data_IF_948714802117
#
_entry.id   IF_948714802117
#
_cell.length_a   1.000
_cell.length_b   1.000
_cell.length_c   1.000
_cell.angle_alpha   90.00
_cell.angle_beta   90.00
_cell.angle_gamma   90.00
#
_symmetry.space_group_name_H-M   'P 1'
#
loop_
_entity.id
_entity.type
_entity.pdbx_description
1 polymer ?
#
# COMPACT_ATOMS: atom_id res chain seq x y z
N UNK A 1 -18.30 31.01 15.40
CA UNK A 1 -19.04 29.54 14.63
C UNK A 1 -20.08 29.31 15.96
N UNK A 2 -21.44 29.35 16.09
CA UNK A 2 -21.92 29.23 16.73
C UNK A 2 -21.75 27.48 17.31
N UNK A 3 -22.64 27.30 18.55
CA UNK A 3 -22.71 25.66 18.96
C UNK A 3 -23.36 24.80 17.70
N UNK A 4 -24.39 25.57 17.06
CA UNK A 4 -24.96 24.66 16.03
C UNK A 4 -24.26 24.38 15.12
N UNK A 5 -23.71 25.35 14.37
CA UNK A 5 -22.33 25.22 13.41
C UNK A 5 -21.50 24.50 13.21
N UNK A 6 -20.79 24.65 14.97
CA UNK A 6 -20.10 23.98 15.36
C UNK A 6 -20.64 22.65 15.67
N UNK A 7 -21.53 21.74 15.74
CA UNK A 7 -22.33 20.56 16.23
C UNK A 7 -22.53 19.54 14.82
N UNK A 8 -22.92 21.11 13.94
CA UNK A 8 -23.11 20.34 12.31
C UNK A 8 -22.25 19.88 11.86
N UNK A 9 -20.59 20.70 12.06
CA UNK A 9 -19.56 20.57 11.89
C UNK A 9 -19.55 18.98 12.19
N UNK A 10 -19.47 18.91 13.53
CA UNK A 10 -18.80 17.38 14.40
C UNK A 10 -19.21 16.39 13.70
N UNK A 11 -20.97 16.42 13.50
CA UNK A 11 -21.38 15.42 13.23
C UNK A 11 -20.88 15.07 11.62
N UNK A 12 -19.86 15.58 10.82
CA UNK A 12 -19.74 14.80 9.62
C UNK A 12 -18.35 14.54 10.30
N UNK A 13 -17.25 15.35 11.27
CA UNK A 13 -16.17 15.33 10.93
C UNK A 13 -14.99 14.60 12.50
N UNK A 14 -16.19 14.25 12.83
CA UNK A 14 -15.72 13.50 14.32
C UNK A 14 -15.82 11.80 14.08
N UNK A 15 -16.78 11.37 13.18
CA UNK A 15 -17.06 10.17 12.64
C UNK A 15 -16.00 9.40 11.94
N UNK A 16 -15.78 10.20 11.05
CA UNK A 16 -14.64 10.57 9.94
C UNK A 16 -13.10 10.51 10.61
N UNK A 17 -12.57 11.13 11.42
CA UNK A 17 -11.63 10.52 12.04
C UNK A 17 -11.34 10.15 12.97
N UNK A 18 -12.50 9.34 13.33
CA UNK A 18 -12.39 7.83 14.13
C UNK A 18 -11.86 6.97 13.41
N UNK A 19 -12.91 6.91 12.31
CA UNK A 19 -12.60 5.95 10.97
C UNK A 19 -10.97 6.02 10.55
N UNK A 20 -10.31 6.71 10.93
CA UNK A 20 -9.07 7.43 10.80
C UNK A 20 -8.74 8.09 9.18
N UNK A 21 -9.83 9.04 8.75
CA UNK A 21 -9.80 9.78 7.62
C UNK A 21 -8.42 10.92 7.93
N UNK A 22 -8.14 11.42 6.83
CA UNK A 22 -7.19 12.81 7.06
C UNK A 22 -7.94 13.81 6.76
N UNK A 23 -7.33 14.98 7.44
CA UNK A 23 -8.45 16.29 7.16
C UNK A 23 -8.50 16.87 5.78
N UNK A 24 -7.41 16.14 5.02
CA UNK A 24 -7.63 16.50 3.47
C UNK A 24 -8.80 16.34 2.85
N UNK A 25 -8.58 14.46 3.36
CA UNK A 25 -9.60 13.57 2.70
C UNK A 25 -11.32 13.87 2.88
N UNK A 26 -11.40 14.44 4.44
CA UNK A 26 -12.70 15.12 4.72
C UNK A 26 -13.06 16.21 4.19
N UNK A 27 -12.22 17.16 3.86
CA UNK A 27 -12.36 18.47 3.50
C UNK A 27 -12.81 18.18 1.99
N UNK A 28 -12.06 17.12 1.25
CA UNK A 28 -11.88 17.07 -0.48
C UNK A 28 -13.21 16.51 -0.75
N UNK A 29 -13.85 15.83 0.45
CA UNK A 29 -15.30 14.73 -0.07
C UNK A 29 -16.77 15.60 0.59
N UNK A 30 -16.74 16.76 1.60
CA UNK A 30 -17.09 17.35 2.08
C UNK A 30 -17.64 18.46 1.78
N UNK A 31 -17.40 19.70 0.78
CA UNK A 31 -17.12 20.51 0.31
C UNK A 31 -18.31 21.98 0.80
N UNK A 32 -19.43 21.08 1.35
CA UNK A 32 -20.47 21.34 2.16
C UNK A 32 -19.76 22.18 3.67
N UNK A 33 -18.35 21.44 3.70
CA UNK A 33 -17.96 22.02 5.21
C UNK A 33 -17.55 23.86 5.17
N UNK A 34 -17.16 23.86 3.72
CA UNK A 34 -16.69 24.93 3.38
C UNK A 34 -15.70 25.48 3.90
N UNK A 35 -14.32 24.91 4.09
CA UNK A 35 -13.44 24.84 4.74
C UNK A 35 -12.08 24.42 4.32
N UNK A 36 -11.20 25.34 4.34
CA UNK A 36 -9.58 24.55 4.03
C UNK A 36 -9.36 23.23 5.04
N UNK A 37 -8.12 22.71 5.00
CA UNK A 37 -7.74 21.58 5.42
C UNK A 37 -6.69 21.77 6.41
N UNK A 38 -6.15 23.35 6.20
CA UNK A 38 -5.72 24.21 7.01
C UNK A 38 -6.53 24.70 8.42
N UNK A 39 -7.71 24.90 8.19
CA UNK A 39 -9.00 25.26 8.91
C UNK A 39 -9.12 24.49 9.86
N UNK A 40 -9.52 23.16 9.36
CA UNK A 40 -9.92 21.92 9.81
C UNK A 40 -8.93 21.70 11.10
N UNK A 41 -7.60 21.60 10.89
CA UNK A 41 -6.01 21.40 11.32
C UNK A 41 -6.40 23.00 12.83
N UNK A 42 -6.37 24.03 12.38
CA UNK A 42 -6.19 24.92 13.18
C UNK A 42 -7.98 24.63 14.48
N UNK A 43 -9.07 24.18 14.18
CA UNK A 43 -10.18 23.96 14.71
C UNK A 43 -9.52 23.02 15.38
N UNK A 44 -9.03 21.96 14.86
CA UNK A 44 -8.88 20.38 16.10
C UNK A 44 -7.69 21.06 17.11
N UNK A 45 -6.57 21.61 16.87
CA UNK A 45 -5.72 22.08 17.57
C UNK A 45 -6.01 23.05 18.92
N UNK A 46 -6.98 24.04 18.52
CA UNK A 46 -7.79 25.20 19.15
C UNK A 46 -8.52 24.63 20.16
N UNK A 47 -8.99 23.04 19.89
CA UNK A 47 -10.03 21.97 20.90
C UNK A 47 -11.25 22.50 20.52
N UNK A 48 -11.79 23.31 18.85
CA UNK A 48 -13.29 23.17 19.00
C UNK A 48 -14.01 22.46 18.78
N UNK A 49 -13.08 21.08 18.53
CA UNK A 49 -14.30 19.99 18.58
C UNK A 49 -14.11 19.06 19.72
N UNK A 50 -13.90 19.27 21.04
CA UNK A 50 -13.15 18.64 22.34
C UNK A 50 -14.37 18.05 23.41
N UNK A 51 -15.44 18.79 22.85
CA UNK A 51 -17.25 19.05 23.66
C UNK A 51 -17.76 17.47 23.06
N UNK A 52 -16.77 17.18 21.59
CA UNK A 52 -17.49 16.40 20.82
C UNK A 52 -16.51 14.60 20.99
N UNK A 53 -15.44 14.85 21.72
CA UNK A 53 -15.02 13.54 22.16
C UNK A 53 -13.74 13.64 20.95
N UNK A 54 -13.57 14.99 19.80
CA UNK A 54 -12.35 15.08 18.75
C UNK A 54 -10.66 15.65 19.69
N UNK A 55 -9.87 15.01 19.63
CA UNK A 55 -8.54 15.24 20.33
C UNK A 55 -7.44 15.23 19.03
N UNK A 56 -6.41 16.15 19.09
CA UNK A 56 -5.25 16.22 18.26
C UNK A 56 -4.54 14.60 18.06
N UNK A 57 -4.55 14.12 19.32
CA UNK A 57 -4.40 12.85 19.10
C UNK A 57 -4.85 11.52 18.31
N UNK A 58 -6.42 11.57 18.02
CA UNK A 58 -6.93 11.16 17.10
C UNK A 58 -6.71 11.02 15.74
N UNK A 59 -5.98 12.01 15.39
CA UNK A 59 -5.75 12.08 14.07
C UNK A 59 -4.73 11.38 13.51
N UNK A 60 -3.88 11.13 12.64
CA UNK A 60 -3.35 10.25 12.03
C UNK A 60 -1.85 10.11 12.35
N UNK A 61 -1.44 9.39 13.44
CA UNK A 61 0.00 9.76 13.93
C UNK A 61 1.00 10.23 12.57
N UNK A 62 1.70 12.12 12.71
CA UNK A 62 2.50 12.02 12.03
C UNK A 62 3.75 11.16 12.43
N UNK A 63 4.37 10.69 11.49
CA UNK A 63 5.62 9.59 11.33
C UNK A 63 6.55 9.96 12.70
N UNK A 64 6.65 10.17 13.61
CA UNK A 64 8.23 10.26 14.34
C UNK A 64 8.89 9.17 13.85
N UNK A 65 9.82 9.80 13.43
CA UNK A 65 11.09 8.96 12.74
C UNK A 65 11.86 8.88 14.22
N UNK A 66 11.70 7.21 14.18
CA UNK A 66 13.08 6.50 15.52
C UNK A 66 14.19 7.24 14.68
N UNK A 67 14.97 7.49 15.19
CA UNK A 67 16.20 7.42 15.22
C UNK A 67 16.99 5.82 15.75
N UNK A 68 17.45 5.28 14.29
CA UNK A 68 17.82 3.92 14.17
C UNK A 68 18.89 4.18 15.27
N UNK A 69 19.34 3.23 16.35
CA UNK A 69 20.40 3.05 16.60
C UNK A 69 21.26 2.16 15.56
N UNK A 70 22.58 2.63 15.98
CA UNK A 70 23.60 2.34 14.33
C UNK A 70 23.78 1.01 14.81
N UNK A 71 23.39 0.16 13.68
CA UNK A 71 23.64 -1.28 13.73
C UNK A 71 25.08 -1.25 13.90
N UNK A 72 25.84 -2.00 14.58
CA UNK A 72 27.17 -2.24 14.04
C UNK A 72 27.22 -3.28 12.98
N UNK A 73 28.25 -3.05 11.81
CA UNK A 73 28.32 -3.30 10.58
C UNK A 73 28.97 -4.73 10.80
N UNK A 74 28.69 -5.78 11.14
CA UNK A 74 28.56 -7.11 10.91
C UNK A 74 28.88 -7.11 9.74
N UNK A 75 30.38 -7.17 8.99
CA UNK A 75 30.18 -7.54 7.34
C UNK A 75 29.96 -9.20 7.76
N UNK A 76 28.82 -9.47 7.08
CA UNK A 76 28.60 -11.04 6.51
C UNK A 76 29.60 -11.16 5.64
N UNK A 77 30.40 -12.28 4.92
CA UNK A 77 30.82 -12.87 4.31
C UNK A 77 29.75 -12.49 3.10
N UNK A 78 29.93 -12.26 1.80
CA UNK A 78 29.24 -11.66 0.93
C UNK A 78 28.79 -12.65 0.15
N UNK A 79 27.56 -13.88 0.43
CA UNK A 79 27.67 -14.49 -1.01
C UNK A 79 27.33 -14.24 -2.12
N UNK A 80 28.10 -15.04 -3.55
CA UNK A 80 28.11 -14.70 -4.54
C UNK A 80 26.36 -14.93 -4.82
N UNK A 81 25.96 -13.41 -4.69
CA UNK A 81 24.00 -13.40 -5.11
C UNK A 81 23.80 -13.23 -7.05
N UNK A 82 24.10 -14.42 -7.56
CA UNK A 82 24.12 -14.75 -8.84
C UNK A 82 22.52 -14.43 -9.35
N UNK A 83 21.89 -14.43 -8.40
CA UNK A 83 20.79 -13.91 -9.10
C UNK A 83 20.13 -12.29 -9.13
N UNK A 84 21.54 -11.53 -8.46
CA UNK A 84 21.50 -10.14 -8.78
C UNK A 84 22.15 -9.32 -10.43
N UNK A 85 22.97 -10.91 -11.09
CA UNK A 85 23.38 -10.37 -12.35
C UNK A 85 22.49 -10.28 -13.61
N UNK A 86 22.47 -8.59 -14.18
CA UNK A 86 21.21 -8.48 -14.67
C UNK A 86 20.32 -7.41 -14.26
N UNK A 87 19.76 -7.37 -13.07
CA UNK A 87 18.75 -7.00 -12.13
C UNK A 87 19.26 -6.42 -11.59
N UNK A 88 20.07 -5.52 -11.26
CA UNK A 88 20.29 -4.29 -9.99
C UNK A 88 19.84 -3.04 -10.67
N UNK A 89 19.58 -2.36 -9.24
CA UNK A 89 19.07 -0.80 -9.71
C UNK A 89 19.57 -0.30 -10.65
N UNK A 90 20.95 -0.27 -10.92
CA UNK A 90 21.51 0.36 -12.30
C UNK A 90 21.16 -0.23 -13.71
N UNK A 91 21.12 -1.41 -13.33
CA UNK A 91 20.33 -2.06 -14.47
C UNK A 91 18.84 -1.59 -15.34
N UNK A 92 17.70 -1.77 -14.25
CA UNK A 92 16.76 -1.04 -14.06
C UNK A 92 16.73 0.59 -14.59
N UNK A 93 17.69 1.34 -14.07
CA UNK A 93 17.58 2.62 -14.81
C UNK A 93 17.99 2.37 -16.28
N UNK A 94 18.62 1.91 -16.82
CA UNK A 94 19.21 1.68 -18.15
C UNK A 94 18.38 1.10 -19.00
N UNK A 95 17.82 0.00 -18.44
CA UNK A 95 16.89 -0.30 -18.71
C UNK A 95 15.18 0.07 -19.51
N UNK A 96 15.33 1.08 -18.30
CA UNK A 96 13.37 2.06 -18.30
C UNK A 96 14.26 3.34 -19.40
N UNK A 97 15.76 3.25 -19.55
CA UNK A 97 15.82 4.67 -20.44
C UNK A 97 15.80 4.47 -21.62
N UNK A 98 16.32 3.04 -22.02
CA UNK A 98 16.08 2.54 -23.73
C UNK A 98 14.63 2.15 -23.85
N UNK A 99 13.62 1.91 -22.85
CA UNK A 99 11.94 1.01 -23.17
C UNK A 99 11.67 2.52 -22.34
N UNK A 100 10.73 3.25 -22.87
CA UNK A 100 9.82 4.04 -22.25
C UNK A 100 8.42 3.53 -22.03
N UNK A 101 7.26 4.47 -21.16
CA UNK A 101 6.28 3.88 -21.06
C UNK A 101 6.04 2.45 -20.48
N UNK A 102 7.12 1.86 -19.58
CA UNK A 102 6.82 0.75 -19.26
C UNK A 102 5.90 0.70 -18.00
N UNK A 103 4.94 -0.24 -17.86
CA UNK A 103 4.78 -0.05 -16.31
C UNK A 103 5.43 -0.83 -15.03
N UNK A 104 5.37 -0.36 -14.12
CA UNK A 104 6.06 -0.53 -13.02
C UNK A 104 5.59 -0.78 -11.69
N UNK A 105 5.83 -1.95 -11.36
CA UNK A 105 5.30 -2.68 -9.91
C UNK A 105 6.19 -2.34 -8.86
N UNK A 106 5.99 -2.22 -7.73
CA UNK A 106 6.59 -2.46 -6.56
C UNK A 106 6.18 -3.45 -6.06
N UNK A 107 7.71 -4.29 -5.33
CA UNK A 107 7.26 -5.73 -4.53
C UNK A 107 7.47 -5.43 -3.17
N UNK A 108 7.18 -6.12 -2.29
CA UNK A 108 7.37 -5.76 -0.98
C UNK A 108 6.88 -6.92 -0.02
N UNK A 109 7.58 -6.84 1.38
CA UNK A 109 6.60 -8.07 2.76
C UNK A 109 6.50 -7.00 3.69
N UNK A 110 5.22 -6.91 3.93
CA UNK A 110 4.78 -6.50 5.34
C UNK A 110 4.31 -7.49 5.87
N UNK A 111 4.75 -7.45 7.65
CA UNK A 111 4.73 -8.60 8.65
C UNK A 111 4.93 -7.80 9.49
N UNK A 112 3.90 -8.52 11.00
CA UNK A 112 4.64 -7.65 12.50
C UNK A 112 5.34 -9.45 12.87
N UNK A 113 5.88 -10.17 12.91
CA UNK A 113 6.56 -11.15 13.18
C UNK A 113 7.26 -11.89 12.19
N UNK A 114 8.49 -12.06 11.71
CA UNK A 114 9.55 -12.21 11.13
C UNK A 114 9.73 -13.80 10.82
N UNK A 115 8.95 -14.66 12.38
CA UNK A 115 9.46 -16.29 11.71
C UNK A 115 7.58 -16.82 11.69
N UNK A 116 7.19 -16.14 12.08
CA UNK A 116 4.93 -16.85 11.87
C UNK A 116 4.61 -15.88 11.26
N UNK A 117 3.78 -16.77 10.36
CA UNK A 117 2.49 -15.39 9.26
C UNK A 117 1.51 -14.98 10.08
N UNK A 118 0.50 -14.42 9.19
CA UNK A 118 0.74 -14.02 8.50
C UNK A 118 1.58 -12.85 7.31
N UNK A 119 1.66 -13.35 6.69
CA UNK A 119 2.59 -12.10 5.70
C UNK A 119 1.68 -11.65 4.39
N UNK A 120 1.92 -10.15 4.41
CA UNK A 120 0.91 -9.76 3.23
C UNK A 120 2.30 -9.55 1.93
N UNK A 121 2.28 -10.61 0.76
CA UNK A 121 2.96 -9.71 -0.10
C UNK A 121 2.17 -9.01 -1.00
N UNK A 122 2.94 -7.33 -1.01
CA UNK A 122 2.19 -6.17 -1.51
C UNK A 122 2.57 -5.90 -2.68
N UNK A 123 1.91 -5.79 -4.28
CA UNK A 123 2.25 -4.85 -5.12
C UNK A 123 1.46 -3.73 -5.88
N UNK A 124 2.67 -2.37 -5.50
CA UNK A 124 1.74 -1.12 -5.90
C UNK A 124 2.09 -0.68 -7.63
N UNK A 125 1.00 -0.98 -8.35
CA UNK A 125 0.69 -0.56 -9.72
C UNK A 125 1.03 1.35 -9.68
N UNK A 126 2.82 1.60 -9.66
CA UNK A 126 2.93 3.12 -9.89
C UNK A 126 1.93 3.90 -10.49
N UNK A 127 1.75 3.67 -11.75
CA UNK A 127 0.33 4.46 -13.09
C UNK A 127 -0.66 5.03 -11.81
N UNK A 128 -1.03 4.13 -11.15
CA UNK A 128 -2.59 4.19 -10.45
C UNK A 128 -2.38 4.45 -8.95
N UNK A 129 -1.03 4.43 -8.76
CA UNK A 129 -1.07 4.35 -7.32
C UNK A 129 -1.55 3.29 -6.33
N UNK A 130 -2.13 2.01 -7.20
CA UNK A 130 -3.11 1.44 -6.71
C UNK A 130 -2.21 0.20 -5.85
N UNK A 131 -2.55 -0.09 -4.38
CA UNK A 131 -1.99 -1.04 -3.67
C UNK A 131 -3.10 -2.62 -4.39
N UNK A 132 -2.31 -4.04 -5.00
CA UNK A 132 -3.12 -5.28 -4.42
C UNK A 132 -2.16 -5.99 -3.06
N UNK A 133 -2.47 -6.79 -2.34
CA UNK A 133 -2.17 -7.53 -1.37
C UNK A 133 -2.36 -9.33 -1.81
N UNK A 134 -1.58 -9.87 -1.59
CA UNK A 134 -1.77 -11.32 -1.34
C UNK A 134 -1.10 -12.00 -0.44
N UNK A 135 -2.31 -12.25 0.58
CA UNK A 135 -1.72 -12.61 1.92
C UNK A 135 -1.31 -14.43 1.76
N UNK A 136 -0.26 -14.36 2.23
CA UNK A 136 0.62 -15.48 2.63
C UNK A 136 1.15 -16.27 4.15
N UNK A 137 0.49 -17.13 4.45
CA UNK A 137 1.12 -18.09 5.70
C UNK A 137 2.57 -18.14 5.69
N UNK A 138 3.18 -18.35 4.74
CA UNK A 138 4.85 -18.50 4.81
C UNK A 138 5.45 -17.32 3.93
N UNK A 139 6.87 -16.76 4.53
CA UNK A 139 7.81 -15.67 3.93
C UNK A 139 8.88 -16.58 3.30
N UNK A 140 8.53 -17.38 1.95
CA UNK A 140 9.70 -18.23 1.00
C UNK A 140 9.66 -17.19 0.10
N UNK A 141 10.94 -17.86 -0.87
CA UNK A 141 10.78 -17.64 -2.79
C UNK A 141 9.81 -17.84 -2.98
N UNK A 142 9.49 -19.64 -2.99
CA UNK A 142 8.10 -20.38 -3.06
C UNK A 142 7.19 -19.39 -2.97
N UNK A 143 6.90 -18.88 -2.10
CA UNK A 143 5.48 -18.50 -1.82
C UNK A 143 5.49 -16.87 -2.60
N UNK A 144 5.97 -16.60 -2.58
CA UNK A 144 5.94 -15.32 -3.33
C UNK A 144 6.08 -15.21 -5.08
N UNK A 145 6.88 -16.22 -5.31
CA UNK A 145 6.75 -16.62 -6.94
C UNK A 145 5.46 -17.01 -7.01
N UNK A 146 4.68 -17.60 -6.52
CA UNK A 146 2.96 -18.44 -6.40
C UNK A 146 2.26 -16.95 -6.15
N UNK A 147 2.71 -15.82 -5.51
CA UNK A 147 2.03 -14.56 -5.31
C UNK A 147 1.78 -13.82 -6.58
N UNK A 148 2.88 -14.15 -7.14
CA UNK A 148 2.90 -13.66 -8.75
C UNK A 148 2.45 -14.35 -9.74
N UNK A 149 2.44 -15.47 -9.82
CA UNK A 149 1.58 -16.56 -10.78
C UNK A 149 -0.41 -16.34 -10.30
N UNK A 150 -0.33 -15.91 -8.91
CA UNK A 150 -1.36 -15.62 -8.52
C UNK A 150 -2.34 -14.14 -9.30
N UNK A 151 -1.46 -12.97 -9.57
CA UNK A 151 -1.42 -11.85 -10.15
C UNK A 151 -1.37 -11.95 -11.30
N UNK A 152 -0.77 -12.82 -12.05
CA UNK A 152 -1.00 -13.08 -13.25
C UNK A 152 -2.16 -14.02 -13.47
N UNK A 153 -2.37 -14.82 -12.88
CA UNK A 153 -4.19 -15.67 -13.44
C UNK A 153 -5.29 -14.84 -12.93
N UNK A 154 -4.96 -13.80 -12.00
CA UNK A 154 -5.75 -12.73 -11.99
C UNK A 154 -6.02 -11.96 -13.28
N UNK A 155 -4.95 -11.47 -13.46
CA UNK A 155 -4.98 -10.00 -14.65
C UNK A 155 -5.29 -11.29 -16.16
N UNK A 156 -4.68 -12.82 -16.37
CA UNK A 156 -4.59 -13.17 -17.70
C UNK A 156 -3.67 -12.59 -17.94
N UNK A 157 -2.65 -13.27 -19.28
CA UNK A 157 -1.28 -13.01 -19.72
C UNK A 157 -0.95 -11.69 -20.41
N UNK A 158 -1.84 -11.64 -20.97
CA UNK A 158 -1.86 -10.41 -21.90
C UNK A 158 -1.80 -9.05 -21.20
N UNK A 159 -3.11 -8.69 -20.33
CA UNK A 159 -2.95 -7.86 -19.18
C UNK A 159 -1.91 -7.55 -18.26
N UNK A 160 -1.44 -8.48 -17.99
CA UNK A 160 -0.41 -8.89 -16.82
C UNK A 160 0.79 -8.58 -17.99
N UNK A 161 1.43 -9.28 -18.61
CA UNK A 161 2.58 -8.72 -19.56
C UNK A 161 3.07 -7.07 -19.61
N UNK A 162 1.45 -6.50 -19.99
CA UNK A 162 1.77 -4.69 -20.17
C UNK A 162 1.61 -4.40 -18.61
N UNK A 163 0.92 -4.86 -17.84
CA UNK A 163 0.55 -3.68 -16.63
C UNK A 163 1.74 -4.31 -15.43
N UNK A 164 2.34 -4.91 -15.51
CA UNK A 164 3.38 -5.51 -14.50
C UNK A 164 4.61 -5.89 -15.46
N UNK A 165 5.09 -5.32 -16.40
CA UNK A 165 6.54 -5.42 -17.25
C UNK A 165 7.64 -5.27 -16.37
N UNK A 166 7.49 -4.77 -15.33
CA UNK A 166 8.86 -4.57 -14.43
C UNK A 166 8.19 -4.77 -13.37
N UNK A 167 8.70 -5.53 -12.25
CA UNK A 167 8.64 -5.43 -11.02
C UNK A 167 9.98 -5.19 -9.96
N UNK A 168 9.55 -4.05 -9.30
CA UNK A 168 10.89 -3.85 -8.11
C UNK A 168 10.97 -4.32 -7.11
N UNK A 169 11.92 -5.16 -6.28
CA UNK A 169 11.78 -5.48 -5.04
C UNK A 169 13.29 -5.12 -4.44
N UNK A 170 13.43 -5.38 -3.17
CA UNK A 170 14.27 -5.21 -2.48
C UNK A 170 15.54 -6.57 -2.28
N UNK A 171 16.23 -6.92 -1.64
CA UNK A 171 17.07 -8.16 -1.50
C UNK A 171 17.10 -9.05 -0.86
N UNK A 172 15.71 -9.43 -0.21
CA UNK A 172 14.98 -9.88 0.74
C UNK A 172 14.84 -11.31 0.47
N UNK A 173 15.34 -12.19 1.37
CA UNK A 173 15.82 -13.94 1.13
C UNK A 173 14.67 -14.27 0.46
N UNK A 174 13.60 -13.94 0.35
CA UNK A 174 11.89 -14.10 0.34
C UNK A 174 12.08 -13.73 -1.52
N UNK A 175 12.58 -13.10 -1.81
CA UNK A 175 13.17 -12.80 -3.32
C UNK A 175 13.99 -13.10 -4.24
N UNK A 176 15.01 -14.35 -3.37
CA UNK A 176 15.99 -14.20 -4.07
C UNK A 176 15.89 -15.21 -5.36
N UNK A 177 14.30 -15.94 -6.13
CA UNK A 177 14.56 -17.08 -7.03
C UNK A 177 13.71 -15.98 -8.12
N UNK A 178 14.95 -15.11 -8.97
CA UNK A 178 14.50 -14.32 -9.84
C UNK A 178 13.97 -15.01 -11.20
N UNK A 179 14.66 -16.00 -11.43
CA UNK A 179 14.10 -17.28 -12.68
C UNK A 179 12.33 -17.15 -12.35
N UNK A 180 12.20 -17.83 -11.69
CA UNK A 180 10.52 -17.84 -10.88
C UNK A 180 9.54 -16.76 -10.88
N UNK A 181 10.47 -15.58 -10.66
CA UNK A 181 9.30 -14.24 -10.99
C UNK A 181 9.56 -13.70 -12.54
N UNK A 182 10.27 -14.36 -13.18
CA UNK A 182 10.84 -13.44 -14.85
C UNK A 182 10.30 -14.48 -15.60
N UNK A 183 9.89 -15.99 -15.22
CA UNK A 183 9.87 -17.37 -16.52
C UNK A 183 8.22 -17.98 -15.63
N UNK A 184 7.68 -18.18 -16.97
CA UNK A 184 6.29 -18.97 -16.97
C UNK A 184 7.10 -20.52 -16.97
N UNK A 185 6.30 -21.58 -16.85
CA UNK A 185 6.52 -22.90 -16.93
C UNK A 185 6.68 -22.91 -18.52
N UNK A 186 7.11 -22.50 -19.29
CA UNK A 186 7.43 -22.99 -20.63
C UNK A 186 8.34 -22.35 -21.03
N UNK A 187 8.59 -21.46 -20.09
CA UNK A 187 10.49 -20.61 -20.10
C UNK A 187 10.07 -19.35 -20.90
N UNK A 188 8.99 -18.92 -21.40
CA UNK A 188 8.16 -17.49 -21.53
C UNK A 188 8.68 -16.51 -20.75
N UNK A 189 8.95 -15.31 -20.85
CA UNK A 189 9.48 -14.19 -19.38
C UNK A 189 8.07 -13.52 -19.78
N UNK A 190 7.88 -13.10 -18.79
CA UNK A 190 6.32 -12.92 -18.06
C UNK A 190 6.44 -11.10 -17.76
N UNK A 191 7.77 -11.06 -17.10
CA UNK A 191 7.99 -9.54 -16.11
C UNK A 191 9.55 -9.86 -16.47
N UNK A 192 9.95 -8.52 -15.89
CA UNK A 192 11.21 -8.28 -15.42
C UNK A 192 11.27 -8.05 -13.76
N UNK A 193 12.49 -8.82 -13.45
CA UNK A 193 12.64 -8.30 -11.95
C UNK A 193 13.80 -7.58 -11.60
N UNK A 194 13.72 -6.55 -10.84
CA UNK A 194 15.33 -5.42 -10.49
C UNK A 194 15.14 -5.28 -8.83
N UNK A 195 15.93 -5.01 -8.32
CA UNK A 195 16.43 -5.35 -7.15
C UNK A 195 17.23 -3.84 -6.34
N UNK A 196 16.46 -3.34 -5.89
CA UNK A 196 16.96 -1.58 -5.34
C UNK A 196 18.27 -2.15 -4.12
N UNK A 197 19.17 -1.39 -4.02
CA UNK A 197 20.08 -1.34 -3.05
C UNK A 197 19.86 -1.52 -1.76
N UNK A 198 20.75 -2.20 -0.62
CA UNK A 198 20.36 -1.77 0.75
C UNK A 198 20.77 -0.73 1.07
N UNK A 199 20.03 -0.10 2.24
CA UNK A 199 19.65 0.91 3.10
C UNK A 199 19.30 2.18 1.70
N UNK A 200 18.75 1.87 0.41
CA UNK A 200 18.67 3.10 -0.06
C UNK A 200 17.35 3.63 -0.30
N UNK A 201 16.23 4.19 0.69
CA UNK A 201 15.20 4.32 0.68
C UNK A 201 14.69 5.40 -0.22
N UNK A 202 15.42 5.67 -0.74
CA UNK A 202 15.37 6.61 -1.66
C UNK A 202 14.74 6.06 -3.14
N UNK A 203 14.84 4.90 -3.44
CA UNK A 203 14.80 4.57 -4.80
C UNK A 203 13.27 3.49 -4.38
N UNK A 204 12.92 3.48 -3.38
CA UNK A 204 11.81 2.97 -2.99
C UNK A 204 10.70 4.03 -1.92
N UNK A 205 10.36 5.08 -2.63
CA UNK A 205 9.86 6.16 -1.79
C UNK A 205 8.39 6.05 -1.76
N UNK A 206 8.03 5.08 -2.72
CA UNK A 206 6.24 4.85 -2.59
C UNK A 206 5.96 3.53 -1.82
N UNK A 207 7.14 2.67 -1.74
CA UNK A 207 6.90 1.60 -0.54
C UNK A 207 6.41 2.04 1.01
N UNK A 208 7.65 3.50 0.99
CA UNK A 208 7.37 3.93 2.62
C UNK A 208 6.02 4.23 3.11
N UNK A 209 5.31 4.89 1.68
CA UNK A 209 3.86 5.27 1.71
C UNK A 209 2.95 3.94 2.19
N UNK A 210 3.23 3.24 1.32
CA UNK A 210 2.20 2.14 1.11
C UNK A 210 2.48 1.33 2.51
N UNK A 211 3.63 1.09 3.42
CA UNK A 211 3.45 0.56 4.89
C UNK A 211 2.78 1.38 5.65
N UNK A 212 2.90 2.54 5.58
CA UNK A 212 2.27 3.73 6.44
C UNK A 212 0.67 3.58 6.02
N UNK A 213 0.36 3.13 5.24
CA UNK A 213 -1.63 2.54 5.19
C UNK A 213 -1.87 1.76 5.78
N UNK A 214 -1.10 0.52 5.24
CA UNK A 214 -1.29 -0.48 5.67
C UNK A 214 -0.71 -0.61 7.43
N UNK A 215 -0.29 -0.01 7.67
CA UNK A 215 -0.04 0.25 9.42
C UNK A 215 -1.12 0.70 10.23
N UNK A 216 -2.08 1.51 9.30
CA UNK A 216 -3.01 2.48 10.46
C UNK A 216 -4.57 0.87 10.75
N UNK A 217 -4.19 0.31 9.79
CA UNK A 217 -5.47 -0.49 10.14
C UNK A 217 -4.62 -2.52 10.58
N UNK A 218 -3.29 -2.52 10.43
CA UNK A 218 -2.62 -3.43 10.84
C UNK A 218 -1.53 -3.04 11.70
N UNK A 219 -1.43 -2.50 12.37
CA UNK A 219 -0.38 -1.76 13.50
C UNK A 219 0.84 -2.86 13.90
N UNK A 220 2.26 -2.12 14.04
CA UNK A 220 3.13 -2.68 14.71
C UNK A 220 2.85 -3.39 15.68
N UNK A 221 3.51 -4.57 16.48
CA UNK A 221 3.52 -5.31 17.62
C UNK A 221 2.47 -6.23 18.24
N UNK A 222 1.28 -5.99 17.22
CA UNK A 222 -0.17 -6.59 17.31
C UNK A 222 0.51 -8.01 16.54
N UNK A 223 -0.20 -9.06 16.90
CA UNK A 223 -0.81 -10.55 15.91
C UNK A 223 -1.65 -10.03 14.71
N UNK A 224 -1.28 -10.41 13.50
CA UNK A 224 -2.09 -9.93 12.64
C UNK A 224 -3.23 -11.48 12.74
N UNK A 225 -2.66 -12.18 13.15
CA UNK A 225 -4.23 -12.75 13.02
C UNK A 225 -5.46 -12.89 13.50
N UNK A 226 -4.83 -12.36 15.02
CA UNK A 226 -5.76 -11.88 16.47
C UNK A 226 -6.17 -11.30 15.75
N UNK A 227 -5.90 -9.90 15.11
CA UNK A 227 -6.25 -8.70 14.36
C UNK A 227 -7.42 -9.06 13.34
N UNK A 228 -7.45 -10.22 12.90
CA UNK A 228 -8.26 -10.63 12.14
C UNK A 228 -8.33 -10.86 10.62
N UNK A 229 -6.47 -10.84 10.21
CA UNK A 229 -5.88 -10.92 8.98
C UNK A 229 -5.38 -12.36 8.59
N UNK A 230 -6.76 -13.32 8.30
CA UNK A 230 -6.50 -14.60 8.35
C UNK A 230 -6.55 -15.51 7.26
N UNK A 231 -6.99 -14.23 6.53
CA UNK A 231 -7.72 -14.82 4.86
C UNK A 231 -7.28 -13.87 3.70
N UNK A 232 -7.64 -14.39 2.06
CA UNK A 232 -7.30 -13.36 0.74
C UNK A 232 -8.38 -12.48 1.46
N UNK A 233 -9.71 -12.74 1.43
CA UNK A 233 -10.92 -11.83 1.76
C UNK A 233 -10.47 -10.88 2.66
N UNK A 234 -10.00 -11.03 3.31
CA UNK A 234 -9.53 -10.11 4.70
C UNK A 234 -8.17 -8.83 4.00
N UNK A 235 -7.41 -9.50 3.43
CA UNK A 235 -6.76 -8.69 3.06
C UNK A 235 -7.34 -8.24 1.53
N UNK A 236 -8.22 -8.18 0.75
CA UNK A 236 -8.68 -7.74 -0.02
C UNK A 236 -10.08 -6.42 0.58
N UNK A 237 -10.37 -6.95 1.66
CA UNK A 237 -11.16 -5.56 2.59
C UNK A 237 -10.03 -4.86 2.45
N UNK A 238 -9.44 -4.78 3.23
CA UNK A 238 -8.12 -3.92 3.56
C UNK A 238 -7.35 -3.15 2.24
N UNK A 239 -7.45 -3.86 1.34
CA UNK A 239 -6.97 -2.45 -0.12
C UNK A 239 -8.28 -2.52 -0.47
N UNK A 240 -9.78 -3.05 -0.72
CA UNK A 240 -10.58 -1.92 -0.86
C UNK A 240 -10.51 -0.49 -0.19
N UNK A 241 -10.62 -0.73 1.36
CA UNK A 241 -10.68 0.63 2.04
C UNK A 241 -9.31 1.47 1.59
N UNK A 242 -8.39 1.11 1.25
CA UNK A 242 -7.03 1.94 1.10
C UNK A 242 -7.23 2.16 -0.20
N UNK A 243 -7.29 1.85 -1.38
CA UNK A 243 -7.73 2.32 -2.85
C UNK A 243 -9.19 3.06 -3.13
N UNK A 244 -9.91 3.24 -2.15
CA UNK A 244 -11.24 4.09 -2.05
C UNK A 244 -10.64 5.48 -1.51
N UNK A 245 -9.33 5.12 -1.06
CA UNK A 245 -9.52 6.81 -0.16
C UNK A 245 -9.23 7.53 -1.16
N UNK A 246 -9.15 8.72 -1.13
CA UNK A 246 -8.85 10.00 -2.10
C UNK A 246 -7.51 10.02 -1.55
N UNK A 247 -6.49 10.53 -2.61
CA UNK A 247 -5.28 10.64 -2.20
C UNK A 247 -4.84 12.54 -3.17
N UNK A 248 -3.92 13.38 -1.85
CA UNK A 248 -3.74 14.68 -2.44
C UNK A 248 -2.79 14.39 -3.91
N UNK A 249 -1.60 13.69 -3.89
CA UNK A 249 -1.05 13.58 -4.72
C UNK A 249 -2.09 13.42 -6.41
N UNK A 250 -3.13 12.55 -6.42
CA UNK A 250 -4.09 12.04 -7.51
C UNK A 250 -5.03 13.53 -7.33
N UNK A 251 -4.71 14.33 -7.04
CA UNK A 251 -5.83 15.45 -7.38
C UNK A 251 -7.60 15.25 -6.62
N UNK A 252 -7.47 14.63 -5.58
CA UNK A 252 -8.93 13.87 -4.52
C UNK A 252 -9.24 12.93 -5.49
N UNK A 253 -8.65 12.48 -6.04
CA UNK A 253 -9.27 10.91 -6.67
C UNK A 253 -8.55 9.74 -5.81
N UNK A 254 -9.09 8.79 -5.91
CA UNK A 254 -8.34 7.41 -4.94
C UNK A 254 -8.13 6.73 -6.24
N UNK A 255 -7.25 5.37 -5.71
CA UNK A 255 -6.34 4.72 -7.01
C UNK A 255 -7.28 4.18 -7.07
N UNK A 256 -8.48 3.27 -7.23
CA UNK A 256 -9.30 3.08 -7.62
C UNK A 256 -10.45 3.63 -8.93
N UNK A 257 -10.44 5.28 -8.63
CA UNK A 257 -11.17 5.82 -9.18
C UNK A 257 -9.88 6.24 -10.71
N UNK A 258 -8.84 6.10 -10.50
CA UNK A 258 -7.98 6.42 -11.69
C UNK A 258 -8.00 5.45 -12.31
N UNK A 259 -7.36 4.36 -11.77
CA UNK A 259 -7.48 3.10 -12.27
C UNK A 259 -9.08 2.80 -13.33
N UNK A 260 -10.36 2.46 -12.64
CA UNK A 260 -11.34 2.55 -13.80
C UNK A 260 -11.33 3.71 -14.58
N UNK A 261 -10.48 4.79 -14.35
CA UNK A 261 -10.61 5.52 -15.76
C UNK A 261 -9.80 5.43 -17.18
N UNK A 262 -8.43 5.38 -16.23
CA UNK A 262 -7.00 5.17 -17.30
C UNK A 262 -7.45 3.61 -17.65
N UNK A 263 -7.62 2.49 -17.21
CA UNK A 263 -7.72 1.25 -17.52
C UNK A 263 -8.62 0.26 -16.64
N UNK A 264 -9.99 0.59 -17.37
CA UNK A 264 -11.27 -0.28 -16.99
C UNK A 264 -11.24 -1.57 -16.94
N UNK A 265 -10.35 -1.95 -18.25
CA UNK A 265 -10.27 -3.88 -17.90
C UNK A 265 -9.15 -4.58 -17.00
N UNK A 266 -8.24 -3.74 -16.25
CA UNK A 266 -7.77 -3.91 -15.18
C UNK A 266 -8.05 -3.40 -14.02
N UNK A 267 -9.13 -2.67 -13.69
CA UNK A 267 -10.05 -1.88 -12.64
C UNK A 267 -11.36 -3.30 -12.48
N UNK A 268 -11.51 -3.66 -13.90
CA UNK A 268 -12.58 -4.90 -13.36
C UNK A 268 -12.03 -6.84 -13.05
N UNK A 269 -10.75 -6.66 -13.58
CA UNK A 269 -10.23 -8.01 -13.29
C UNK A 269 -9.72 -8.01 -11.26
N UNK A 270 -9.73 -6.61 -10.78
CA UNK A 270 -9.33 -6.22 -9.32
C UNK A 270 -10.84 -6.88 -8.76
N UNK A 271 -11.43 -5.79 -9.19
CA UNK A 271 -12.97 -6.59 -9.34
C UNK A 271 -13.84 -7.51 -8.79
N UNK A 272 -13.70 -8.38 -9.81
CA UNK A 272 -13.97 -9.81 -9.68
C UNK A 272 -13.17 -10.33 -9.06
N UNK A 273 -11.84 -10.01 -8.50
CA UNK A 273 -11.39 -11.02 -7.33
C UNK A 273 -11.41 -10.79 -6.17
N UNK A 274 -12.76 -9.55 -5.84
CA UNK A 274 -13.25 -9.34 -4.80
C UNK A 274 -12.82 -8.00 -4.18
N UNK A 275 -11.92 -6.99 -5.25
CA UNK A 275 -11.53 -5.51 -4.62
C UNK A 275 -12.58 -4.46 -4.67
N UNK A 276 -13.30 -4.02 -3.64
CA UNK A 276 -14.53 -3.42 -4.40
C UNK A 276 -14.05 -1.72 -3.92
N UNK A 277 -14.86 -0.73 -4.04
CA UNK A 277 -14.46 0.59 -4.34
C UNK A 277 -15.49 0.57 -3.27
N UNK A 278 -15.44 1.51 -1.89
CA UNK A 278 -16.30 1.73 -1.22
C UNK A 278 -16.49 3.18 -1.03
N UNK A 279 -17.67 3.38 -0.88
CA UNK A 279 -18.25 4.80 -0.82
C UNK A 279 -17.45 5.18 0.45
N UNK A 280 -16.93 6.73 0.11
CA UNK A 280 -15.93 7.68 0.49
C UNK A 280 -16.08 7.54 2.54
N UNK A 281 -17.36 8.23 2.60
CA UNK A 281 -17.75 8.17 4.16
C UNK A 281 -17.78 6.49 5.25
N UNK A 282 -18.03 5.49 4.24
CA UNK A 282 -17.93 4.26 4.80
C UNK A 282 -16.50 3.55 5.17
N UNK A 283 -15.44 4.40 4.49
CA UNK A 283 -14.04 3.84 4.74
C UNK A 283 -13.38 4.01 5.81
N UNK A 284 -13.31 2.58 6.20
CA UNK A 284 -12.35 2.38 7.91
C UNK A 284 -11.00 2.15 7.59
N UNK A 285 -9.78 2.93 8.01
CA UNK A 285 -8.29 2.66 8.12
C UNK A 285 -7.81 2.85 9.24
N UNK A 286 -8.46 1.60 10.02
CA UNK A 286 -8.29 1.38 11.43
C UNK A 286 -8.11 -0.02 11.75
N UNK A 287 -7.88 -0.49 13.10
CA UNK A 287 -7.85 -1.86 13.47
C UNK A 287 -9.31 -2.87 13.15
N UNK A 288 -10.21 -2.04 13.91
CA UNK A 288 -11.45 -2.48 13.78
C UNK A 288 -12.01 -2.66 12.32
N UNK A 289 -11.71 -2.24 11.37
CA UNK A 289 -11.90 -3.11 10.03
C UNK A 289 -11.98 -4.58 9.59
N UNK A 290 -10.94 -5.30 10.58
CA UNK A 290 -10.58 -6.69 10.66
C UNK A 290 -11.56 -7.24 11.73
N UNK A 291 -11.97 -6.27 12.49
CA UNK A 291 -12.51 -6.96 13.37
C UNK A 291 -14.25 -7.64 13.10
N UNK A 292 -14.72 -8.81 13.80
CA UNK A 292 -16.26 -9.07 13.52
C UNK A 292 -16.69 -8.62 14.37
#
# INVERSE_FOLDING_TARGET
MSYEECKAMADIIVPLIEAGHSPYHIVTNHPELNISEKTLYNYIENGIFREFGLLDIDLRIKTKRKITKKASNKYKKREDKKYLNGRTYDDFINYTAENKNLSVVEMDTVYNNGSTGPFMQTFKFLDYSFMFIVYQEEKTAKSMVEGVDLLEKILGKDLFSEEVAIIKTDRGSEFCDAEGFEKEENESRRTRIFYCDPMASGQKGSLENNHKEIRYICPKENDLKDLGLNSQEKANLIVSHINSQSKEHLKGKSPLEVMEFMNPALYQKFKDFGIERINKDNIVLKPYLLKD
#
